data_IF_594804209057
#
_entry.id   IF_594804209057
#
_cell.length_a   1.000
_cell.length_b   1.000
_cell.length_c   1.000
_cell.angle_alpha   90.00
_cell.angle_beta   90.00
_cell.angle_gamma   90.00
#
_symmetry.space_group_name_H-M   'P 1'
#
loop_
_entity.id
_entity.type
_entity.pdbx_description
1 polymer ?
#
# COMPACT_ATOMS: atom_id res chain seq x y z
N UNK A 1 8.80 -6.39 20.10
CA UNK A 1 8.22 -6.87 19.99
C UNK A 1 7.31 -7.37 21.50
N UNK A 2 8.10 -7.12 22.39
CA UNK A 2 7.85 -7.63 23.99
C UNK A 2 6.63 -6.53 24.43
N UNK A 3 6.88 -4.78 24.04
CA UNK A 3 5.94 -4.13 24.49
C UNK A 3 4.86 -3.98 23.70
N UNK A 4 4.45 -4.99 22.63
CA UNK A 4 3.47 -4.62 21.72
C UNK A 4 2.50 -5.87 21.86
N UNK A 5 3.27 -6.78 21.82
CA UNK A 5 2.62 -8.20 21.75
C UNK A 5 2.68 -8.83 22.57
N UNK A 6 3.40 -8.32 24.29
CA UNK A 6 4.05 -9.76 25.21
C UNK A 6 5.01 -10.25 25.26
N UNK A 7 5.56 -10.73 26.48
CA UNK A 7 6.69 -11.84 26.47
C UNK A 7 6.87 -13.07 25.22
N UNK A 8 5.85 -13.20 25.42
CA UNK A 8 5.80 -14.66 24.51
C UNK A 8 5.32 -14.46 23.00
N UNK A 9 5.60 -13.35 22.43
CA UNK A 9 5.44 -13.04 21.19
C UNK A 9 6.46 -14.06 19.89
N UNK A 10 6.87 -14.50 20.42
CA UNK A 10 7.91 -15.58 19.68
C UNK A 10 6.64 -16.98 19.31
N UNK A 11 6.05 -17.49 19.48
CA UNK A 11 5.28 -18.11 19.85
C UNK A 11 3.82 -17.88 18.49
N UNK A 12 3.65 -16.52 17.97
CA UNK A 12 3.05 -16.48 16.82
C UNK A 12 3.94 -16.52 15.96
N UNK A 13 5.02 -16.90 15.73
CA UNK A 13 6.09 -16.93 14.58
C UNK A 13 6.90 -18.63 13.99
N UNK A 14 6.24 -19.11 13.52
CA UNK A 14 7.10 -19.78 12.60
C UNK A 14 8.53 -20.18 12.45
N UNK A 15 8.72 -18.91 12.28
CA UNK A 15 10.15 -18.80 11.61
C UNK A 15 10.41 -17.24 11.63
N UNK A 16 11.45 -16.91 12.43
CA UNK A 16 11.69 -15.19 13.05
C UNK A 16 13.17 -14.97 12.32
N UNK A 17 12.88 -14.08 11.33
CA UNK A 17 14.06 -13.56 10.76
C UNK A 17 14.68 -12.19 10.88
N UNK A 18 15.71 -11.81 11.45
CA UNK A 18 16.29 -10.64 12.04
C UNK A 18 17.69 -10.22 11.08
N UNK A 19 17.21 -8.95 10.63
CA UNK A 19 18.30 -8.70 9.93
C UNK A 19 18.46 -9.05 8.47
N UNK A 20 16.65 -9.03 7.79
CA UNK A 20 16.94 -9.78 6.17
C UNK A 20 17.97 -9.50 5.37
N UNK A 21 17.94 -7.83 5.40
CA UNK A 21 18.85 -6.68 4.19
C UNK A 21 18.04 -7.09 3.30
N UNK A 22 16.89 -6.58 3.23
CA UNK A 22 16.17 -6.20 2.42
C UNK A 22 16.96 -5.18 1.48
N UNK A 23 16.73 -4.86 -0.14
CA UNK A 23 16.32 -5.92 -1.32
C UNK A 23 17.06 -7.22 -0.92
N UNK A 24 18.10 -7.68 -1.03
CA UNK A 24 19.04 -8.46 -1.28
C UNK A 24 18.77 -9.68 -0.40
N UNK A 25 18.13 -10.16 0.40
CA UNK A 25 17.30 -11.02 0.78
C UNK A 25 16.52 -11.78 -0.41
N UNK A 26 15.66 -10.89 -1.00
CA UNK A 26 15.44 -11.51 -1.90
C UNK A 26 15.94 -11.79 -3.87
N UNK A 27 16.83 -11.13 -3.73
CA UNK A 27 17.80 -10.77 -4.80
C UNK A 27 19.11 -11.97 -4.62
N UNK A 28 19.61 -12.43 -3.63
CA UNK A 28 21.27 -12.77 -3.20
C UNK A 28 20.44 -14.55 -3.15
N UNK A 29 21.36 -15.15 -3.82
CA UNK A 29 20.73 -17.12 -4.06
C UNK A 29 21.60 -17.99 -3.04
N UNK A 30 22.49 -16.93 -1.82
CA UNK A 30 23.20 -17.91 -0.73
C UNK A 30 23.87 -17.14 0.20
N UNK A 31 23.12 -15.90 0.98
CA UNK A 31 23.41 -15.93 2.13
C UNK A 31 23.23 -16.28 2.95
N UNK A 32 23.81 -17.67 4.03
CA UNK A 32 23.18 -18.76 5.12
C UNK A 32 22.59 -17.51 6.04
N UNK A 33 21.45 -18.37 6.75
CA UNK A 33 21.00 -18.01 7.73
C UNK A 33 21.85 -18.51 9.25
N UNK A 34 21.83 -17.24 10.48
CA UNK A 34 22.58 -17.69 11.63
C UNK A 34 22.36 -17.88 12.89
N UNK A 35 22.13 -18.72 13.01
CA UNK A 35 21.13 -18.50 14.99
C UNK A 35 21.78 -17.44 15.57
N UNK A 36 20.74 -16.63 15.93
CA UNK A 36 21.58 -15.66 17.32
C UNK A 36 20.46 -15.87 18.73
N UNK A 37 21.33 -15.05 19.63
CA UNK A 37 20.30 -14.81 21.04
C UNK A 37 19.86 -13.45 20.72
N UNK A 38 19.29 -12.96 21.85
CA UNK A 38 18.68 -12.08 21.47
C UNK A 38 19.21 -10.43 21.77
N UNK A 39 20.43 -10.61 22.01
CA UNK A 39 21.56 -9.43 21.98
C UNK A 39 21.85 -9.65 20.38
N UNK A 40 21.96 -10.53 19.38
CA UNK A 40 22.19 -10.70 18.15
C UNK A 40 23.48 -11.21 18.57
N UNK A 41 24.22 -12.23 19.38
CA UNK A 41 25.50 -12.35 19.25
C UNK A 41 24.69 -13.99 18.05
N UNK A 42 25.89 -14.51 18.10
CA UNK A 42 26.02 -15.94 17.25
C UNK A 42 25.97 -16.89 18.18
N UNK A 43 24.87 -18.02 18.06
CA UNK A 43 25.03 -19.15 18.98
C UNK A 43 25.51 -19.93 18.25
N UNK A 44 26.15 -20.20 16.85
CA UNK A 44 26.77 -21.05 16.04
C UNK A 44 27.29 -20.04 15.35
N UNK A 45 28.14 -20.95 14.49
CA UNK A 45 29.25 -20.04 13.44
C UNK A 45 28.88 -20.86 12.17
N UNK A 46 28.05 -22.05 12.15
CA UNK A 46 27.64 -22.70 10.96
C UNK A 46 26.10 -22.13 10.48
N UNK A 47 26.11 -22.83 9.32
CA UNK A 47 24.76 -22.06 8.40
C UNK A 47 23.89 -22.80 9.19
N UNK A 48 22.64 -22.33 9.34
CA UNK A 48 21.12 -23.10 9.82
C UNK A 48 20.57 -24.07 8.77
N UNK A 49 20.78 -25.36 9.02
CA UNK A 49 20.48 -26.12 7.99
C UNK A 49 18.79 -26.99 8.97
N UNK A 50 17.88 -25.80 9.38
CA UNK A 50 16.59 -26.28 10.37
C UNK A 50 15.89 -24.86 11.15
N UNK A 51 14.96 -24.57 10.94
CA UNK A 51 14.50 -23.89 11.71
C UNK A 51 13.59 -24.74 13.09
N UNK A 52 13.52 -24.08 14.11
CA UNK A 52 13.60 -24.31 15.46
C UNK A 52 12.08 -23.11 16.24
N UNK A 53 11.50 -23.25 16.55
CA UNK A 53 10.63 -22.50 17.08
C UNK A 53 10.61 -21.18 18.09
N UNK A 54 10.84 -20.22 17.80
CA UNK A 54 11.41 -19.51 18.69
C UNK A 54 12.81 -18.83 18.85
N UNK A 55 13.55 -19.17 17.79
CA UNK A 55 14.96 -18.83 17.74
C UNK A 55 14.80 -17.98 16.50
N UNK A 56 15.97 -16.97 16.82
CA UNK A 56 15.67 -15.93 15.78
C UNK A 56 16.97 -16.09 14.85
N UNK A 57 16.54 -15.79 13.85
CA UNK A 57 18.22 -16.03 12.90
C UNK A 57 18.50 -14.76 11.86
N UNK A 58 19.49 -14.64 11.73
CA UNK A 58 20.30 -13.44 11.09
C UNK A 58 20.36 -13.69 10.01
N UNK A 59 20.08 -12.69 8.92
CA UNK A 59 20.31 -12.49 7.26
C UNK A 59 19.97 -13.71 6.50
N UNK A 60 20.33 -14.21 5.47
CA UNK A 60 19.31 -15.98 4.74
C UNK A 60 19.58 -14.84 3.81
N UNK A 61 18.54 -15.90 2.83
CA UNK A 61 18.20 -15.49 1.22
C UNK A 61 16.73 -16.39 1.01
N UNK A 62 15.77 -15.98 0.54
CA UNK A 62 14.52 -16.34 0.33
C UNK A 62 15.08 -17.92 -0.39
N UNK A 63 15.72 -18.05 -1.18
CA UNK A 63 15.97 -19.34 -1.93
C UNK A 63 15.88 -20.71 -0.61
N UNK A 64 16.92 -20.24 0.37
CA UNK A 64 17.54 -20.79 1.50
C UNK A 64 16.20 -21.15 2.39
N UNK A 65 15.16 -20.19 2.33
CA UNK A 65 14.43 -19.91 3.08
C UNK A 65 13.34 -20.89 2.36
N UNK A 66 13.18 -21.20 1.01
CA UNK A 66 12.28 -22.16 0.43
C UNK A 66 12.62 -23.39 0.89
N UNK A 67 14.03 -23.22 0.28
CA UNK A 67 14.51 -24.97 1.02
C UNK A 67 14.35 -25.83 1.90
N UNK A 68 14.38 -25.39 2.95
CA UNK A 68 14.13 -24.99 4.95
C UNK A 68 13.10 -25.54 4.91
N UNK A 69 12.58 -24.35 4.66
CA UNK A 69 10.31 -24.50 4.94
C UNK A 69 9.94 -25.28 3.97
N UNK A 70 10.35 -25.71 2.80
CA UNK A 70 9.49 -26.08 1.89
C UNK A 70 7.88 -25.65 1.62
N UNK A 71 8.26 -24.47 1.68
CA UNK A 71 6.44 -23.25 1.35
C UNK A 71 6.21 -23.81 -0.08
N UNK A 72 5.56 -23.75 -0.35
CA UNK A 72 4.68 -23.21 -1.66
C UNK A 72 4.89 -21.41 -1.68
N UNK A 73 5.76 -21.20 -2.26
CA UNK A 73 5.68 -19.27 -3.03
C UNK A 73 4.27 -19.05 -3.47
N UNK A 74 3.79 -20.04 -4.28
CA UNK A 74 2.61 -19.05 -4.86
C UNK A 74 1.62 -19.15 -3.57
N UNK A 75 1.74 -19.31 -2.28
CA UNK A 75 0.19 -19.00 -1.51
C UNK A 75 0.90 -18.60 -0.51
N UNK A 76 1.80 -17.43 -0.42
CA UNK A 76 2.43 -16.43 0.10
C UNK A 76 1.86 -14.95 -0.16
N UNK A 77 1.08 -14.44 1.27
CA UNK A 77 0.73 -13.21 1.22
C UNK A 77 2.03 -12.44 2.11
N UNK A 78 2.66 -11.53 1.09
CA UNK A 78 3.63 -10.69 1.87
C UNK A 78 3.51 -9.10 2.07
N UNK A 79 3.72 -8.65 3.48
CA UNK A 79 3.03 -7.62 4.07
C UNK A 79 4.31 -6.65 4.04
N UNK A 80 4.54 -5.23 3.98
CA UNK A 80 5.13 -4.38 3.97
C UNK A 80 4.40 -3.21 4.00
N UNK A 81 5.45 -2.10 4.64
CA UNK A 81 5.07 -0.53 4.93
C UNK A 81 5.37 -0.16 3.53
N UNK A 82 6.73 -0.21 3.30
CA UNK A 82 7.67 0.59 2.32
C UNK A 82 7.28 -0.30 0.98
N UNK A 83 6.24 0.38 -0.07
CA UNK A 83 6.09 -0.09 -1.18
C UNK A 83 7.03 -0.81 -2.08
N UNK A 84 8.54 0.32 -2.39
CA UNK A 84 9.77 -0.40 -2.76
C UNK A 84 10.67 -1.66 -2.79
N UNK A 85 10.89 -0.91 -1.60
CA UNK A 85 11.93 -2.36 -0.84
C UNK A 85 11.55 -3.45 -0.42
N UNK A 86 10.14 -3.61 -0.13
CA UNK A 86 9.35 -4.71 0.53
C UNK A 86 9.00 -5.41 -0.70
N UNK A 87 7.77 -4.55 -1.33
CA UNK A 87 6.48 -5.28 -2.34
C UNK A 87 6.97 -5.14 -3.72
N UNK A 88 7.93 -4.41 -4.70
CA UNK A 88 8.39 -4.82 -5.36
C UNK A 88 9.27 -5.80 -5.89
N UNK A 89 10.08 -6.06 -5.34
CA UNK A 89 10.75 -7.24 -5.42
C UNK A 89 9.96 -8.84 -5.21
N UNK A 90 9.23 -8.65 -4.26
CA UNK A 90 8.43 -9.52 -3.37
C UNK A 90 7.62 -10.06 -4.93
N UNK A 91 6.64 -8.55 -5.23
CA UNK A 91 5.55 -8.78 -6.30
C UNK A 91 6.08 -9.44 -7.89
N UNK A 92 7.13 -8.62 -8.41
CA UNK A 92 8.00 -8.90 -9.70
C UNK A 92 8.49 -9.98 -9.48
N UNK A 93 9.68 -10.47 -9.12
CA UNK A 93 10.63 -11.86 -8.97
C UNK A 93 9.66 -13.17 -8.13
N UNK A 94 8.71 -12.87 -7.64
CA UNK A 94 8.72 -14.11 -6.77
C UNK A 94 6.76 -14.42 -7.17
N UNK A 95 6.28 -13.49 -7.56
CA UNK A 95 4.91 -13.62 -7.88
C UNK A 95 4.28 -14.00 -6.38
N UNK A 96 4.73 -13.74 -5.46
CA UNK A 96 4.11 -13.08 -4.15
C UNK A 96 2.56 -12.61 -4.59
N UNK A 97 1.62 -12.83 -3.46
CA UNK A 97 0.51 -11.61 -3.49
C UNK A 97 1.40 -10.40 -2.54
N UNK A 98 1.33 -9.63 -2.46
CA UNK A 98 1.30 -8.39 -1.94
C UNK A 98 0.55 -7.54 -1.00
N UNK A 99 0.49 -6.99 0.27
CA UNK A 99 -0.21 -6.27 0.88
C UNK A 99 0.54 -5.08 1.83
N UNK A 100 0.29 -3.86 1.09
CA UNK A 100 0.52 -2.74 1.72
C UNK A 100 -0.36 -2.03 3.23
N UNK A 101 0.69 -2.14 4.16
CA UNK A 101 0.34 -1.20 5.35
C UNK A 101 0.62 0.29 5.18
N UNK A 102 0.01 1.29 4.89
CA UNK A 102 0.02 2.29 4.73
C UNK A 102 -0.93 3.55 5.95
N UNK A 103 -0.10 3.49 6.93
CA UNK A 103 -0.91 4.80 7.95
C UNK A 103 -1.58 5.87 7.60
N UNK A 104 -0.96 6.37 6.70
CA UNK A 104 -1.84 7.68 6.20
C UNK A 104 -3.17 7.83 5.62
N UNK A 105 -3.23 6.79 5.22
CA UNK A 105 -4.42 5.68 4.92
C UNK A 105 -6.02 6.69 5.72
N UNK A 106 -5.54 6.34 6.84
CA UNK A 106 -6.74 6.54 7.76
C UNK A 106 -7.23 7.64 8.00
N UNK A 107 -6.05 8.67 7.96
CA UNK A 107 -6.33 10.41 8.27
C UNK A 107 -7.08 10.88 6.49
N UNK A 108 -6.55 10.44 5.18
CA UNK A 108 -7.13 10.72 4.26
C UNK A 108 -9.07 10.03 4.22
N UNK A 109 -9.28 8.74 4.64
CA UNK A 109 -9.85 8.26 4.84
C UNK A 109 -10.83 8.69 5.72
N UNK A 110 -10.88 9.46 7.05
CA UNK A 110 -11.57 10.29 7.89
C UNK A 110 -12.07 11.53 7.11
N UNK A 111 -11.13 11.98 6.23
CA UNK A 111 -11.53 13.47 5.79
C UNK A 111 -12.64 13.15 4.31
N UNK A 112 -12.36 12.16 3.21
CA UNK A 112 -12.71 11.90 2.24
C UNK A 112 -14.61 11.20 3.00
N UNK A 113 -14.66 10.55 3.59
CA UNK A 113 -16.05 10.04 4.30
C UNK A 113 -16.44 11.11 5.12
N UNK A 114 -16.40 12.47 5.44
CA UNK A 114 -17.01 13.91 5.98
C UNK A 114 -18.58 14.17 4.69
N UNK A 115 -19.27 14.27 5.37
CA UNK A 115 -19.99 15.00 4.26
C UNK A 115 -19.40 16.29 3.23
N UNK A 116 -19.45 16.74 4.34
CA UNK A 116 -18.30 18.40 3.20
C UNK A 116 -17.28 18.35 2.11
N UNK A 117 -16.99 16.87 2.76
CA UNK A 117 -15.63 16.84 1.20
C UNK A 117 -16.37 15.93 -0.12
N UNK A 118 -17.37 15.08 0.53
CA UNK A 118 -18.33 14.07 -0.94
C UNK A 118 -18.94 15.14 -1.21
N UNK A 119 -20.04 16.42 -1.01
CA UNK A 119 -20.51 17.27 -1.30
C UNK A 119 -19.72 17.89 -2.29
N UNK A 120 -18.83 18.56 -1.70
CA UNK A 120 -17.94 19.28 -2.60
C UNK A 120 -17.14 18.44 -3.88
N UNK A 121 -16.81 17.43 -3.50
CA UNK A 121 -16.41 16.45 -4.85
C UNK A 121 -17.79 16.20 -5.77
N UNK A 122 -18.68 15.78 -5.03
CA UNK A 122 -19.75 15.80 -6.12
C UNK A 122 -20.42 16.83 -6.80
N UNK A 123 -20.25 18.27 -6.30
CA UNK A 123 -20.49 19.63 -6.99
C UNK A 123 -19.12 19.73 -8.06
N UNK A 124 -17.90 19.22 -8.03
CA UNK A 124 -17.06 19.24 -8.71
C UNK A 124 -16.99 18.72 -9.82
N UNK A 125 -17.20 17.75 -9.92
CA UNK A 125 -17.22 16.69 -10.86
C UNK A 125 -18.55 16.64 -11.29
N UNK A 126 -20.03 17.48 -11.43
CA UNK A 126 -20.72 17.86 -12.07
C UNK A 126 -20.25 19.06 -12.97
N UNK A 127 -19.89 20.02 -12.05
CA UNK A 127 -19.43 21.21 -12.89
C UNK A 127 -18.64 20.98 -13.95
N UNK A 128 -17.62 20.24 -13.67
CA UNK A 128 -16.56 19.78 -15.22
C UNK A 128 -17.26 19.13 -16.06
N UNK A 129 -17.76 18.43 -15.49
CA UNK A 129 -18.81 17.69 -16.80
C UNK A 129 -19.64 18.80 -17.31
N UNK A 130 -20.41 20.15 -16.79
CA UNK A 130 -20.89 21.17 -17.33
C UNK A 130 -19.99 21.94 -18.20
N UNK A 131 -18.75 21.84 -17.45
CA UNK A 131 -17.82 22.90 -18.67
C UNK A 131 -17.38 22.03 -19.94
N UNK A 132 -17.15 20.71 -19.80
CA UNK A 132 -16.92 20.23 -20.92
C UNK A 132 -18.12 20.19 -21.90
N UNK A 133 -19.46 20.01 -21.78
CA UNK A 133 -20.65 20.05 -22.33
C UNK A 133 -20.88 21.73 -23.23
N UNK A 134 -20.24 22.47 -22.30
CA UNK A 134 -20.82 23.67 -22.58
C UNK A 134 -19.39 24.58 -22.82
N UNK A 135 -18.00 23.87 -23.13
CA UNK A 135 -17.18 24.61 -23.52
C UNK A 135 -16.63 25.81 -24.75
N UNK A 136 -17.66 25.59 -25.91
CA UNK A 136 -18.02 26.47 -26.65
C UNK A 136 -19.09 27.46 -27.13
N UNK A 137 -19.76 27.60 -25.73
CA UNK A 137 -20.84 28.92 -25.80
C UNK A 137 -20.14 29.91 -26.18
N UNK A 138 -20.61 30.70 -27.41
CA UNK A 138 -19.95 31.96 -28.16
C UNK A 138 -21.08 33.54 -27.58
N UNK A 139 -21.96 32.99 -26.76
CA UNK A 139 -22.92 34.19 -26.64
C UNK A 139 -22.67 34.83 -25.30
N UNK A 140 -22.18 36.38 -25.12
CA UNK A 140 -21.55 36.82 -24.25
C UNK A 140 -22.29 36.41 -22.52
N UNK A 141 -23.47 36.20 -22.80
CA UNK A 141 -23.95 35.52 -21.48
C UNK A 141 -22.94 34.32 -20.87
N UNK A 142 -23.50 33.64 -22.40
CA UNK A 142 -22.78 32.18 -22.22
C UNK A 142 -20.88 32.37 -21.81
N UNK A 143 -20.58 33.28 -21.88
CA UNK A 143 -19.16 33.09 -21.85
C UNK A 143 -19.00 34.10 -20.27
N UNK A 144 -20.18 35.08 -19.76
CA UNK A 144 -19.72 35.08 -18.21
C UNK A 144 -20.29 34.29 -16.95
N UNK A 145 -21.18 33.13 -17.54
CA UNK A 145 -21.57 31.87 -17.19
C UNK A 145 -20.31 30.99 -17.01
N UNK A 146 -19.92 30.91 -18.09
CA UNK A 146 -18.33 29.52 -18.40
C UNK A 146 -17.26 30.49 -17.13
N UNK A 147 -17.44 31.73 -17.24
CA UNK A 147 -15.73 32.49 -16.36
C UNK A 147 -16.57 32.62 -14.79
N UNK A 148 -17.76 32.02 -14.04
CA UNK A 148 -18.33 32.11 -13.12
C UNK A 148 -17.78 30.73 -13.18
N UNK A 149 -18.44 29.67 -13.56
CA UNK A 149 -17.83 27.99 -13.30
C UNK A 149 -17.00 27.83 -12.90
N UNK A 150 -15.94 28.81 -14.26
CA UNK A 150 -14.24 28.55 -13.97
C UNK A 150 -13.98 28.90 -12.55
N UNK A 151 -14.34 30.07 -12.00
CA UNK A 151 -13.99 30.72 -10.91
C UNK A 151 -14.50 29.90 -9.55
N UNK A 152 -15.38 29.13 -9.23
CA UNK A 152 -16.49 28.29 -8.72
C UNK A 152 -16.02 26.81 -8.82
N UNK A 153 -15.29 26.38 -9.86
CA UNK A 153 -14.35 24.98 -9.93
C UNK A 153 -12.93 25.02 -9.18
N UNK A 154 -12.04 26.67 -9.13
CA UNK A 154 -11.17 26.60 -8.69
C UNK A 154 -11.09 26.50 -7.61
N UNK A 155 -12.67 27.32 -6.89
CA UNK A 155 -12.94 27.04 -5.40
C UNK A 155 -12.92 25.62 -4.67
N UNK A 156 -13.80 25.14 -5.50
CA UNK A 156 -14.23 23.12 -5.15
C UNK A 156 -12.68 22.94 -5.36
N UNK A 157 -11.56 23.24 -6.07
CA UNK A 157 -10.57 22.34 -6.47
C UNK A 157 -9.85 22.92 -5.05
N UNK A 158 -9.82 24.10 -5.09
CA UNK A 158 -8.53 24.30 -3.77
C UNK A 158 -9.55 23.88 -2.12
N UNK A 159 -10.79 23.73 -1.88
CA UNK A 159 -11.64 23.36 -0.92
C UNK A 159 -10.81 22.03 -0.62
N UNK A 160 -11.05 20.72 -1.82
CA UNK A 160 -10.53 19.74 -2.12
C UNK A 160 -9.03 19.15 -1.57
N UNK A 161 -8.36 20.34 -1.88
CA UNK A 161 -7.05 20.12 -1.40
C UNK A 161 -6.61 20.86 0.04
N UNK A 162 -7.57 21.80 0.35
CA UNK A 162 -7.17 22.23 2.15
C UNK A 162 -7.10 21.36 3.42
N UNK A 163 -7.95 20.17 3.31
CA UNK A 163 -8.26 19.23 4.30
C UNK A 163 -7.12 18.35 4.01
N UNK A 164 -5.97 18.24 3.38
CA UNK A 164 -4.74 17.12 3.12
C UNK A 164 -3.59 17.99 4.10
N UNK A 165 -2.55 17.51 3.46
CA UNK A 165 -1.50 18.30 4.68
C UNK A 165 -1.35 19.29 3.59
N UNK A 166 -0.45 20.53 4.13
CA UNK A 166 -0.72 21.80 3.86
C UNK A 166 0.39 22.39 2.50
N UNK A 167 1.65 21.36 2.80
CA UNK A 167 2.65 21.54 1.64
C UNK A 167 2.62 20.42 0.70
N UNK A 168 2.29 19.05 1.22
CA UNK A 168 1.91 18.37 -0.35
C UNK A 168 1.11 17.45 -0.62
N UNK A 169 0.08 18.07 0.31
CA UNK A 169 -1.69 17.37 -0.57
C UNK A 169 -1.83 16.19 0.08
N UNK A 170 -2.37 15.10 -0.70
CA UNK A 170 -2.82 13.88 -0.39
C UNK A 170 -1.86 13.01 -0.97
N UNK A 171 -1.17 12.48 -0.49
CA UNK A 171 -0.48 11.20 -0.33
C UNK A 171 -1.07 10.18 -1.89
N UNK A 172 -2.16 10.07 -2.08
CA UNK A 172 -2.66 9.42 -3.17
C UNK A 172 -2.97 10.27 -4.26
N UNK A 173 -3.33 11.60 -4.77
CA UNK A 173 -3.94 11.91 -5.57
C UNK A 173 -3.42 13.81 -5.16
N UNK A 174 -3.24 14.24 -7.12
CA UNK A 174 -2.68 15.29 -7.01
C UNK A 174 -4.08 15.84 -8.12
N UNK A 175 -5.21 16.44 -7.63
CA UNK A 175 -6.64 16.83 -8.50
C UNK A 175 -6.91 15.48 -9.19
N UNK A 176 -6.91 15.14 -10.51
CA UNK A 176 -7.71 14.29 -11.05
C UNK A 176 -6.62 13.13 -11.38
N UNK A 177 -5.08 13.22 -11.08
CA UNK A 177 -4.42 12.37 -11.37
C UNK A 177 -3.97 11.72 -10.26
N UNK A 178 -3.55 10.18 -10.07
CA UNK A 178 -3.13 9.60 -9.05
C UNK A 178 -1.16 9.92 -8.84
N UNK A 179 -1.08 9.97 -7.49
CA UNK A 179 0.09 10.36 -7.24
C UNK A 179 0.87 9.54 -7.78
N UNK A 180 2.33 9.62 -8.07
CA UNK A 180 3.17 8.61 -8.11
C UNK A 180 3.46 7.18 -7.12
N UNK A 181 3.20 7.82 -5.62
CA UNK A 181 3.06 6.88 -4.70
C UNK A 181 1.53 5.63 -5.49
N UNK A 182 0.74 6.58 -5.81
CA UNK A 182 -0.63 5.66 -5.75
C UNK A 182 -0.76 4.98 -6.82
N UNK A 183 -0.05 5.08 -8.32
CA UNK A 183 0.54 4.45 -9.21
C UNK A 183 1.32 3.29 -8.95
N UNK A 184 2.17 3.38 -7.98
CA UNK A 184 3.29 2.49 -7.46
C UNK A 184 2.64 1.21 -6.90
N UNK A 185 1.88 1.86 -6.06
CA UNK A 185 1.04 1.48 -4.93
C UNK A 185 0.21 -0.17 -5.70
N UNK A 186 -0.85 0.57 -7.05
CA UNK A 186 -1.74 -0.07 -7.95
C UNK A 186 -0.68 -1.07 -8.56
N UNK A 187 0.86 -0.83 -8.93
CA UNK A 187 1.71 -1.76 -9.66
C UNK A 187 2.14 -3.28 -8.51
N UNK A 188 2.35 -3.22 -7.33
CA UNK A 188 3.06 -3.94 -6.45
C UNK A 188 2.15 -4.03 -5.34
N UNK A 189 1.50 -4.02 -5.30
CA UNK A 189 0.27 -4.37 -4.03
C UNK A 189 -1.13 -4.83 -4.55
N UNK A 190 -1.37 -6.15 -4.41
CA UNK A 190 -2.89 -7.07 -4.46
C UNK A 190 -3.47 -6.05 -3.68
N UNK A 191 -3.07 -5.81 -2.33
CA UNK A 191 -4.37 -5.49 -1.65
C UNK A 191 -3.38 -4.19 -0.81
N UNK A 192 -4.17 -2.99 -0.31
CA UNK A 192 -3.67 -2.37 0.99
C UNK A 192 -4.51 -1.78 1.89
N UNK A 193 -4.46 -1.91 3.22
CA UNK A 193 -4.74 -1.06 4.46
C UNK A 193 -4.05 -0.22 5.25
N UNK A 194 -4.94 0.64 6.26
CA UNK A 194 -4.21 1.48 7.39
C UNK A 194 -3.13 0.83 8.41
N UNK A 195 -3.95 -0.28 9.10
CA UNK A 195 -3.32 -1.13 9.90
C UNK A 195 -3.48 -2.99 9.49
N UNK A 196 -2.58 -3.65 9.75
CA UNK A 196 -2.67 -5.37 9.60
C UNK A 196 -4.17 -5.48 10.44
N UNK A 197 -4.37 -5.12 11.67
CA UNK A 197 -5.28 -5.70 12.48
C UNK A 197 -6.51 -5.46 11.84
N UNK A 198 -7.38 -4.32 10.62
CA UNK A 198 -7.78 -4.29 10.19
C UNK A 198 -8.51 -6.10 9.25
N UNK A 199 -7.66 -6.76 8.98
CA UNK A 199 -7.33 -8.01 8.67
C UNK A 199 -8.42 -9.21 9.54
N UNK A 200 -8.41 -8.99 10.91
CA UNK A 200 -9.17 -9.84 11.43
C UNK A 200 -10.56 -9.46 11.72
N UNK A 201 -11.18 -8.31 10.53
CA UNK A 201 -12.53 -8.22 10.56
C UNK A 201 -12.93 -8.82 9.27
N UNK A 202 -12.02 -9.55 8.68
CA UNK A 202 -12.60 -10.33 7.74
C UNK A 202 -12.75 -11.95 7.94
N UNK A 203 -12.98 -12.75 7.54
CA UNK A 203 -13.21 -14.24 7.81
C UNK A 203 -11.99 -14.99 7.24
N UNK A 204 -11.44 -15.84 7.32
CA UNK A 204 -10.39 -16.61 7.24
C UNK A 204 -10.14 -17.19 5.51
N UNK A 205 -11.09 -17.51 4.72
CA UNK A 205 -12.60 -18.17 4.10
C UNK A 205 -12.59 -16.52 2.62
N UNK A 206 -12.30 -15.24 3.30
CA UNK A 206 -12.23 -14.24 2.55
C UNK A 206 -11.89 -14.18 1.26
N UNK A 207 -13.10 -14.15 0.05
CA UNK A 207 -12.23 -14.04 -0.77
C UNK A 207 -12.34 -12.25 -1.72
N UNK A 208 -10.68 -11.52 -1.92
CA UNK A 208 -11.07 -10.10 -2.75
C UNK A 208 -11.04 -10.24 -3.92
N UNK A 209 -12.34 -9.48 -4.34
CA UNK A 209 -12.05 -9.64 -5.92
C UNK A 209 -11.88 -7.59 -6.27
N UNK A 210 -11.12 -7.41 -7.11
CA UNK A 210 -10.79 -6.72 -7.41
C UNK A 210 -11.72 -5.99 -8.77
N UNK A 211 -11.86 -4.40 -8.47
CA UNK A 211 -12.76 -4.25 -9.35
C UNK A 211 -12.26 -3.47 -10.83
N UNK A 212 -13.06 -3.88 -11.60
CA UNK A 212 -12.41 -3.79 -13.24
C UNK A 212 -12.25 -2.42 -13.36
N UNK A 213 -11.03 -1.58 -13.76
CA UNK A 213 -10.63 -0.24 -13.91
C UNK A 213 -11.44 0.17 -15.62
N UNK A 214 -11.85 0.63 -15.76
CA UNK A 214 -12.20 1.01 -16.99
C UNK A 214 -11.26 2.12 -17.65
N UNK A 215 -11.22 1.62 -19.01
CA UNK A 215 -10.32 2.36 -20.51
C UNK A 215 -11.32 3.47 -20.55
N UNK A 216 -10.59 4.84 -21.26
CA UNK A 216 -11.22 5.74 -21.57
C UNK A 216 -11.87 5.34 -23.06
N UNK A 217 -12.21 4.76 -23.50
CA UNK A 217 -12.93 4.16 -24.70
C UNK A 217 -14.02 3.19 -24.34
N UNK A 218 -13.80 2.30 -23.06
CA UNK A 218 -14.95 1.88 -22.89
C UNK A 218 -16.28 2.76 -22.38
N UNK A 219 -17.17 2.23 -22.75
CA UNK A 219 -18.50 2.13 -22.49
C UNK A 219 -18.64 2.62 -21.08
N UNK A 220 -19.26 4.22 -20.30
CA UNK A 220 -19.76 4.29 -18.82
C UNK A 220 -21.16 3.88 -18.77
#
# INVERSE_FOLDING_TARGET
MNYVVGRDWRKFFDVIIVGANKPDFFRSNSSPFRAVDENGAFLSWEGVSKFESGQLYLGGSLDLLKQLTKWQLQRVLYFGDHVYSDLADASNQWGWATAAVIPELEKELTLINTSKYQDNLRRLILLEELLIENQYAVTAVGQSILASWRRERDTLRQFSKSGFNPHFGSVFRSFHKYSYFAQRLGLYASMYTSSVTNLLHLPINHVCYPRRTLLPHEPR
#
